data_IF_854683996578
#
_entry.id   IF_854683996578
#
_cell.length_a   1.000
_cell.length_b   1.000
_cell.length_c   1.000
_cell.angle_alpha   90.00
_cell.angle_beta   90.00
_cell.angle_gamma   90.00
#
_symmetry.space_group_name_H-M   'P 1'
#
loop_
_entity.id
_entity.type
_entity.pdbx_description
1 polymer ?
#
# COMPACT_ATOMS: atom_id res chain seq x y z
N UNK A 1 -23.06 -25.42 -27.52
CA UNK A 1 -22.90 -25.10 -26.05
C UNK A 1 -22.77 -26.09 -24.86
N UNK A 2 -22.74 -26.96 -24.41
CA UNK A 2 -22.55 -27.88 -23.43
C UNK A 2 -20.62 -28.13 -23.15
N UNK A 3 -20.10 -28.01 -23.96
CA UNK A 3 -18.70 -27.73 -24.25
C UNK A 3 -17.86 -26.51 -23.65
N UNK A 4 -19.00 -25.45 -23.37
CA UNK A 4 -18.02 -24.09 -23.46
C UNK A 4 -18.98 -23.74 -22.22
N UNK A 5 -20.05 -24.26 -21.42
CA UNK A 5 -21.09 -23.80 -20.61
C UNK A 5 -20.44 -23.20 -19.53
N UNK A 6 -19.29 -24.17 -19.10
CA UNK A 6 -18.52 -24.03 -17.69
C UNK A 6 -17.21 -23.54 -17.73
N UNK A 7 -16.83 -22.68 -19.19
CA UNK A 7 -16.02 -21.60 -19.26
C UNK A 7 -16.27 -20.90 -19.86
N UNK A 8 -17.29 -20.28 -20.06
CA UNK A 8 -17.55 -19.13 -20.18
C UNK A 8 -19.09 -18.58 -20.12
N UNK A 9 -19.54 -17.51 -20.08
CA UNK A 9 -20.74 -17.38 -19.88
C UNK A 9 -21.64 -17.23 -21.31
N UNK A 10 -22.70 -18.29 -21.74
CA UNK A 10 -23.11 -18.11 -22.59
C UNK A 10 -24.57 -17.09 -22.84
N UNK A 11 -25.11 -15.80 -23.58
CA UNK A 11 -26.27 -15.26 -23.85
C UNK A 11 -26.28 -15.67 -25.11
N UNK A 12 -27.57 -16.79 -25.39
CA UNK A 12 -28.62 -16.80 -26.53
C UNK A 12 -29.26 -15.83 -27.04
N UNK A 13 -28.83 -16.23 -28.08
CA UNK A 13 -29.58 -15.02 -29.34
C UNK A 13 -30.16 -15.78 -30.63
N UNK A 14 -30.82 -15.13 -30.99
CA UNK A 14 -32.16 -15.25 -32.25
C UNK A 14 -31.72 -14.17 -33.27
N UNK A 15 -30.72 -14.63 -34.16
CA UNK A 15 -30.38 -13.97 -35.61
C UNK A 15 -32.08 -13.83 -36.34
N UNK A 16 -31.57 -12.23 -36.94
CA UNK A 16 -32.87 -12.51 -38.57
C UNK A 16 -34.27 -12.69 -38.04
N UNK A 17 -34.54 -12.37 -36.57
CA UNK A 17 -36.08 -11.81 -36.05
C UNK A 17 -37.16 -11.83 -36.73
N UNK A 18 -36.43 -10.58 -37.79
CA UNK A 18 -37.53 -10.07 -38.61
C UNK A 18 -38.24 -10.86 -39.67
N UNK A 19 -37.25 -12.59 -39.32
CA UNK A 19 -38.09 -13.29 -40.61
C UNK A 19 -39.19 -14.56 -39.78
N UNK A 20 -39.68 -14.27 -38.68
CA UNK A 20 -40.23 -14.55 -37.60
C UNK A 20 -41.48 -13.92 -37.32
N UNK A 21 -42.88 -14.63 -37.29
CA UNK A 21 -43.96 -13.34 -36.60
C UNK A 21 -43.96 -13.45 -35.12
N UNK A 22 -44.05 -12.72 -34.55
CA UNK A 22 -44.49 -11.91 -33.12
C UNK A 22 -44.50 -13.31 -31.98
N UNK A 23 -46.05 -14.26 -32.68
CA UNK A 23 -46.59 -15.21 -32.26
C UNK A 23 -45.81 -16.55 -32.44
N UNK A 24 -44.90 -16.88 -33.60
CA UNK A 24 -44.03 -17.66 -33.64
C UNK A 24 -43.06 -17.34 -32.84
N UNK A 25 -42.25 -16.02 -32.69
CA UNK A 25 -41.07 -16.28 -31.93
C UNK A 25 -41.13 -15.78 -30.37
N UNK A 26 -42.52 -16.30 -30.14
CA UNK A 26 -42.93 -16.56 -28.56
C UNK A 26 -42.79 -18.09 -28.06
N UNK A 27 -43.29 -18.67 -29.66
CA UNK A 27 -43.13 -19.95 -29.08
C UNK A 27 -41.54 -20.54 -29.19
N UNK A 28 -40.96 -20.19 -30.47
CA UNK A 28 -39.63 -20.34 -30.67
C UNK A 28 -38.48 -20.15 -29.53
N UNK A 29 -38.87 -19.02 -28.83
CA UNK A 29 -38.06 -18.52 -27.65
C UNK A 29 -38.87 -20.00 -26.69
N UNK A 30 -39.57 -20.38 -26.14
CA UNK A 30 -40.33 -21.02 -25.25
C UNK A 30 -39.25 -22.30 -25.40
N UNK A 31 -39.55 -22.78 -26.24
CA UNK A 31 -38.72 -23.97 -27.25
C UNK A 31 -37.39 -23.83 -26.95
N UNK A 32 -36.49 -23.02 -27.39
CA UNK A 32 -35.29 -22.81 -27.04
C UNK A 32 -34.90 -22.95 -25.74
N UNK A 33 -35.64 -22.25 -25.16
CA UNK A 33 -35.41 -22.27 -23.50
C UNK A 33 -35.50 -23.82 -22.72
N UNK A 34 -36.39 -24.44 -23.00
CA UNK A 34 -36.95 -25.67 -23.00
C UNK A 34 -35.86 -26.76 -23.41
N UNK A 35 -35.38 -26.70 -24.25
CA UNK A 35 -34.28 -27.36 -24.95
C UNK A 35 -32.52 -26.74 -24.02
N UNK A 36 -32.52 -25.97 -23.71
CA UNK A 36 -31.34 -25.24 -23.17
C UNK A 36 -31.30 -25.90 -21.57
N UNK A 37 -32.72 -26.16 -21.01
CA UNK A 37 -32.53 -26.83 -19.59
C UNK A 37 -32.20 -27.92 -19.49
N UNK A 38 -33.49 -28.58 -20.60
CA UNK A 38 -33.61 -30.07 -20.69
C UNK A 38 -31.94 -30.75 -21.03
N UNK A 39 -31.56 -30.32 -21.57
CA UNK A 39 -30.07 -30.35 -22.15
C UNK A 39 -28.93 -30.14 -21.26
N UNK A 40 -29.22 -29.39 -19.98
CA UNK A 40 -28.53 -28.97 -18.86
C UNK A 40 -27.34 -28.07 -19.47
N UNK A 41 -27.90 -27.40 -20.23
CA UNK A 41 -26.76 -26.00 -20.49
C UNK A 41 -27.09 -24.86 -20.03
N UNK A 42 -25.97 -24.52 -19.36
CA UNK A 42 -25.81 -23.42 -18.01
C UNK A 42 -25.94 -22.56 -19.16
N UNK A 43 -26.71 -21.09 -18.98
CA UNK A 43 -26.45 -20.14 -19.55
C UNK A 43 -26.50 -18.96 -18.83
N UNK A 44 -25.57 -17.96 -19.53
CA UNK A 44 -25.33 -16.54 -18.24
C UNK A 44 -27.14 -16.25 -17.71
N UNK A 45 -27.35 -15.78 -16.64
CA UNK A 45 -28.37 -15.15 -16.48
C UNK A 45 -27.95 -13.57 -15.49
N UNK A 46 -28.41 -12.80 -15.94
CA UNK A 46 -28.32 -11.26 -15.41
C UNK A 46 -28.57 -11.29 -13.86
N UNK A 47 -27.28 -10.72 -12.82
CA UNK A 47 -27.65 -11.07 -11.51
C UNK A 47 -28.57 -10.38 -10.91
N UNK A 48 -29.73 -10.89 -10.34
CA UNK A 48 -30.72 -10.20 -9.24
C UNK A 48 -30.42 -9.79 -8.05
N UNK A 49 -29.27 -9.92 -7.24
CA UNK A 49 -29.19 -9.87 -5.92
C UNK A 49 -28.64 -8.43 -5.60
N UNK A 50 -28.89 -7.45 -6.48
CA UNK A 50 -28.25 -5.93 -6.30
C UNK A 50 -29.78 -4.94 -6.41
N UNK A 51 -30.71 -4.79 -5.36
CA UNK A 51 -31.68 -4.15 -5.78
C UNK A 51 -31.78 -2.80 -6.46
N UNK A 52 -30.72 -2.37 -6.62
CA UNK A 52 -30.61 -1.32 -7.54
C UNK A 52 -30.74 -1.55 -9.05
N UNK A 53 -30.32 -2.85 -9.67
CA UNK A 53 -30.75 -3.44 -10.82
C UNK A 53 -31.48 -4.96 -10.67
N UNK A 54 -31.69 -5.19 -9.94
CA UNK A 54 -33.21 -6.45 -9.49
C UNK A 54 -34.14 -6.24 -10.71
N UNK A 55 -34.75 -5.08 -10.72
CA UNK A 55 -35.67 -4.72 -11.97
C UNK A 55 -35.59 -4.85 -13.57
N UNK A 56 -34.67 -4.33 -13.95
CA UNK A 56 -33.81 -4.17 -15.14
C UNK A 56 -33.51 -5.66 -15.65
N UNK A 57 -32.43 -6.31 -14.64
CA UNK A 57 -31.59 -7.71 -14.79
C UNK A 57 -33.28 -8.72 -14.75
N UNK A 58 -33.99 -8.69 -14.03
CA UNK A 58 -35.20 -9.24 -14.36
C UNK A 58 -36.00 -9.32 -15.83
N UNK A 59 -36.28 -8.15 -15.92
CA UNK A 59 -36.64 -8.28 -17.46
C UNK A 59 -35.49 -8.63 -18.55
N UNK A 60 -34.65 -8.30 -18.29
CA UNK A 60 -33.39 -8.92 -19.62
C UNK A 60 -33.48 -10.31 -19.38
N UNK A 61 -33.29 -11.08 -17.91
CA UNK A 61 -33.75 -12.31 -18.05
C UNK A 61 -34.92 -12.60 -18.53
N UNK A 62 -36.09 -12.34 -18.69
CA UNK A 62 -37.36 -12.89 -19.24
C UNK A 62 -37.46 -12.37 -20.85
N UNK A 63 -36.71 -11.82 -21.37
CA UNK A 63 -36.40 -11.53 -22.90
C UNK A 63 -35.69 -13.04 -23.26
N UNK A 64 -34.47 -13.26 -23.04
CA UNK A 64 -33.73 -14.32 -23.62
C UNK A 64 -34.52 -15.87 -23.83
N UNK A 65 -34.46 -16.11 -25.29
CA UNK A 65 -33.60 -15.46 -26.01
C UNK A 65 -33.31 -14.28 -26.27
N UNK A 66 -32.50 -13.65 -27.00
CA UNK A 66 -32.63 -12.31 -27.53
C UNK A 66 -32.78 -12.50 -28.85
N UNK A 67 -33.69 -11.60 -29.19
CA UNK A 67 -34.28 -11.59 -30.52
C UNK A 67 -33.43 -10.53 -31.16
N UNK A 68 -32.94 -10.97 -32.40
CA UNK A 68 -31.78 -9.49 -33.15
C UNK A 68 -32.08 -9.15 -34.30
N UNK A 69 -31.69 -8.17 -34.87
CA UNK A 69 -31.72 -8.06 -36.17
C UNK A 69 -30.18 -7.02 -36.43
N UNK A 70 -29.75 -7.61 -37.44
CA UNK A 70 -28.68 -6.86 -37.70
C UNK A 70 -28.11 -6.29 -38.94
N UNK A 71 -28.07 -4.54 -39.05
CA UNK A 71 -28.41 -4.21 -40.25
C UNK A 71 -26.25 -3.65 -40.39
N UNK A 72 -25.68 -3.90 -41.53
CA UNK A 72 -24.48 -3.39 -41.85
C UNK A 72 -24.43 -2.12 -42.93
N UNK A 73 -25.41 -2.18 -43.52
CA UNK A 73 -25.89 -1.07 -44.42
C UNK A 73 -26.70 -0.07 -43.98
N UNK A 74 -26.33 1.67 -44.13
CA UNK A 74 -26.55 2.72 -44.04
C UNK A 74 -27.27 2.79 -45.26
N UNK A 75 -28.43 2.11 -46.29
CA UNK A 75 -29.20 2.37 -47.13
C UNK A 75 -29.86 4.19 -47.01
N UNK A 76 -29.70 4.77 -48.03
CA UNK A 76 -30.66 6.00 -48.18
C UNK A 76 -31.76 5.78 -49.23
N UNK A 77 -32.97 5.94 -48.68
CA UNK A 77 -34.03 5.97 -49.70
C UNK A 77 -33.85 7.51 -50.15
N UNK A 78 -34.92 7.82 -51.50
CA UNK A 78 -34.99 9.32 -51.80
C UNK A 78 -35.56 9.80 -50.62
N UNK A 79 -35.85 10.05 -49.56
CA UNK A 79 -36.55 10.25 -48.41
C UNK A 79 -36.35 10.09 -47.33
N UNK A 80 -36.29 9.07 -46.55
CA UNK A 80 -35.71 7.97 -45.63
C UNK A 80 -34.66 7.29 -45.84
N UNK A 81 -33.60 7.10 -44.08
CA UNK A 81 -33.33 5.94 -43.66
C UNK A 81 -33.74 4.79 -44.34
N UNK A 82 -33.50 3.99 -44.90
CA UNK A 82 -34.00 2.38 -44.78
C UNK A 82 -34.24 1.78 -43.11
N UNK A 83 -32.97 2.02 -42.52
CA UNK A 83 -33.33 1.36 -41.06
C UNK A 83 -34.59 1.46 -40.31
N UNK A 84 -35.22 3.01 -40.85
CA UNK A 84 -36.24 3.69 -40.22
C UNK A 84 -37.50 2.24 -41.20
N UNK A 85 -37.22 2.13 -42.57
CA UNK A 85 -37.90 0.93 -43.03
C UNK A 85 -38.09 0.04 -42.50
N UNK A 86 -37.13 -1.04 -41.89
CA UNK A 86 -37.47 -2.12 -41.29
C UNK A 86 -37.60 -2.01 -39.82
N UNK A 87 -37.85 -0.79 -39.21
CA UNK A 87 -38.22 -0.95 -37.96
C UNK A 87 -39.81 -0.68 -38.13
N UNK A 88 -40.32 0.59 -38.67
CA UNK A 88 -41.69 0.73 -38.96
C UNK A 88 -42.14 -0.59 -39.69
N UNK A 89 -41.71 -1.10 -40.52
CA UNK A 89 -42.22 -2.64 -40.70
C UNK A 89 -42.10 -3.69 -39.40
N UNK A 90 -41.59 -3.54 -39.15
CA UNK A 90 -41.31 -4.30 -37.46
C UNK A 90 -42.36 -3.49 -36.61
N UNK A 91 -42.76 -2.59 -36.47
CA UNK A 91 -43.61 -1.72 -35.65
C UNK A 91 -44.91 -1.64 -36.50
N UNK A 92 -45.51 -1.72 -37.56
CA UNK A 92 -46.56 -2.13 -38.10
C UNK A 92 -47.05 -3.92 -37.85
N UNK A 93 -45.72 -4.92 -37.58
CA UNK A 93 -45.63 -6.04 -37.67
C UNK A 93 -46.24 -6.39 -36.36
N UNK A 94 -46.67 -5.03 -35.03
CA UNK A 94 -46.32 -5.10 -33.61
C UNK A 94 -45.51 -4.99 -32.67
N UNK A 95 -44.20 -5.40 -33.34
CA UNK A 95 -42.96 -4.99 -32.72
C UNK A 95 -42.96 -3.61 -32.41
N UNK A 96 -43.28 -3.96 -31.06
CA UNK A 96 -42.47 -2.31 -30.22
C UNK A 96 -41.61 -3.02 -28.98
N UNK A 97 -40.64 -1.57 -28.76
CA UNK A 97 -39.37 -2.30 -27.92
C UNK A 97 -40.01 -1.39 -26.68
N UNK A 98 -41.45 -1.10 -26.19
CA UNK A 98 -42.20 -0.46 -25.49
C UNK A 98 -43.58 -1.17 -25.28
N UNK A 99 -43.63 -2.14 -24.28
CA UNK A 99 -44.56 -2.32 -23.98
C UNK A 99 -45.89 -1.02 -22.79
N UNK A 100 -46.01 0.11 -23.78
CA UNK A 100 -46.57 0.81 -22.80
C UNK A 100 -46.09 1.81 -21.97
N UNK A 101 -44.94 1.27 -20.93
CA UNK A 101 -44.33 2.22 -19.89
C UNK A 101 -43.18 1.76 -19.61
N UNK A 102 -42.78 1.15 -20.81
CA UNK A 102 -40.93 1.27 -20.46
C UNK A 102 -39.92 1.69 -21.37
N UNK A 103 -39.68 3.01 -21.01
CA UNK A 103 -38.43 3.47 -21.82
C UNK A 103 -37.51 2.66 -23.08
N UNK A 104 -37.09 3.04 -23.70
CA UNK A 104 -36.41 2.47 -24.94
C UNK A 104 -35.15 1.84 -23.86
N UNK A 105 -34.67 0.28 -23.42
CA UNK A 105 -33.69 -0.16 -22.95
C UNK A 105 -32.62 -0.21 -23.19
N UNK A 106 -31.52 0.16 -23.12
CA UNK A 106 -30.21 0.07 -24.48
C UNK A 106 -28.72 -0.73 -22.98
N UNK A 107 -29.29 -1.94 -23.76
CA UNK A 107 -28.02 -2.67 -23.29
C UNK A 107 -26.70 -2.65 -22.78
N UNK A 108 -26.17 -1.67 -24.26
CA UNK A 108 -25.13 -0.98 -24.54
C UNK A 108 -24.82 -0.04 -23.30
N UNK A 109 -25.75 0.94 -22.96
CA UNK A 109 -25.98 2.07 -21.85
C UNK A 109 -25.47 2.36 -20.85
N UNK A 110 -26.28 0.79 -20.13
CA UNK A 110 -26.49 -0.05 -18.72
C UNK A 110 -24.87 -0.74 -18.41
N UNK A 111 -24.04 -1.44 -19.56
CA UNK A 111 -23.02 -2.01 -19.77
C UNK A 111 -22.11 -0.96 -19.26
N UNK A 112 -22.30 0.20 -20.08
CA UNK A 112 -21.37 1.42 -20.35
C UNK A 112 -21.01 2.27 -19.04
N UNK A 113 -22.61 2.01 -18.54
CA UNK A 113 -22.44 2.86 -16.71
C UNK A 113 -21.93 1.72 -16.47
N UNK A 114 -22.06 0.57 -16.28
CA UNK A 114 -22.02 -0.47 -14.55
C UNK A 114 -20.05 -0.50 -14.95
N UNK A 115 -19.18 -0.32 -16.22
CA UNK A 115 -18.19 -0.36 -16.65
C UNK A 115 -17.43 0.81 -16.32
N UNK A 116 -18.22 1.76 -16.53
CA UNK A 116 -17.75 3.21 -15.73
C UNK A 116 -17.56 3.52 -13.97
N UNK A 117 -18.39 3.11 -13.65
CA UNK A 117 -18.73 2.80 -12.38
C UNK A 117 -17.52 1.94 -11.54
N UNK A 118 -17.51 0.58 -12.33
CA UNK A 118 -16.54 -0.42 -11.93
C UNK A 118 -15.32 0.45 -12.04
N UNK A 119 -14.88 0.85 -12.94
CA UNK A 119 -13.00 1.95 -13.32
C UNK A 119 -13.02 2.88 -12.34
N UNK A 120 -14.39 3.69 -11.57
CA UNK A 120 -13.82 4.50 -10.74
C UNK A 120 -14.09 3.86 -9.35
N UNK A 121 -14.52 3.16 -8.64
CA UNK A 121 -14.37 2.45 -7.87
C UNK A 121 -13.23 1.81 -7.58
N UNK A 122 -12.49 1.27 -8.82
CA UNK A 122 -11.15 0.45 -8.78
C UNK A 122 -10.02 2.32 -8.60
N UNK A 123 -10.44 2.84 -9.08
CA UNK A 123 -9.47 4.10 -8.87
C UNK A 123 -9.24 4.50 -7.81
N UNK A 124 -10.58 4.44 -6.94
CA UNK A 124 -11.09 5.35 -6.05
C UNK A 124 -9.90 4.14 -5.10
N UNK A 125 -10.36 2.86 -4.78
CA UNK A 125 -9.39 2.09 -3.77
C UNK A 125 -7.82 1.94 -4.07
N UNK A 126 -7.03 2.48 -5.51
CA UNK A 126 -5.87 3.03 -5.67
C UNK A 126 -5.65 3.60 -4.87
N UNK A 127 -6.09 4.73 -5.19
CA UNK A 127 -6.06 6.66 -4.43
C UNK A 127 -5.83 6.07 -2.86
N UNK A 128 -7.11 5.37 -2.23
CA UNK A 128 -7.06 4.93 -0.73
C UNK A 128 -5.59 4.42 -0.32
N UNK A 129 -5.07 3.59 -1.30
CA UNK A 129 -3.94 2.37 -1.47
C UNK A 129 -2.72 3.22 -1.02
N UNK A 130 -2.72 4.95 -2.19
CA UNK A 130 -1.62 5.55 -2.14
C UNK A 130 -1.08 6.29 -1.05
N UNK A 131 -2.75 6.94 -0.83
CA UNK A 131 -2.64 7.60 0.36
C UNK A 131 -2.08 7.05 1.39
N UNK A 132 -2.54 5.71 1.97
CA UNK A 132 -2.36 5.20 2.87
C UNK A 132 -0.53 4.62 3.21
N UNK A 133 0.02 4.97 1.98
CA UNK A 133 0.78 4.28 1.90
C UNK A 133 2.36 5.64 1.95
N UNK A 134 1.46 6.73 1.52
CA UNK A 134 2.28 7.84 1.63
C UNK A 134 2.17 8.47 3.33
N UNK A 135 1.00 8.34 3.72
CA UNK A 135 0.48 8.74 5.32
C UNK A 135 1.66 7.77 6.32
N UNK A 136 1.83 6.33 6.12
CA UNK A 136 2.73 5.66 6.56
C UNK A 136 4.11 6.22 6.27
N UNK A 137 4.26 6.19 5.06
CA UNK A 137 5.92 6.71 4.60
C UNK A 137 5.96 7.74 5.57
N UNK A 138 5.70 8.99 5.49
CA UNK A 138 5.72 9.96 6.33
C UNK A 138 5.32 9.84 7.98
N UNK A 139 4.84 8.99 8.56
CA UNK A 139 4.57 9.06 9.86
C UNK A 139 6.43 8.05 10.26
N UNK A 140 6.66 7.03 9.08
CA UNK A 140 7.78 6.20 9.60
C UNK A 140 9.12 7.50 9.75
N UNK A 141 9.02 8.48 8.62
CA UNK A 141 10.31 9.64 8.52
C UNK A 141 10.18 10.26 9.99
N UNK A 142 9.22 10.58 10.29
CA UNK A 142 8.70 11.71 11.76
C UNK A 142 9.59 10.78 12.80
N UNK A 143 9.04 9.39 12.75
CA UNK A 143 9.97 8.56 13.91
C UNK A 143 11.03 8.73 13.62
N UNK A 144 11.82 8.43 12.45
CA UNK A 144 13.22 8.34 12.68
C UNK A 144 13.60 9.84 12.71
N UNK A 145 13.22 10.19 12.60
CA UNK A 145 14.09 11.91 12.45
C UNK A 145 13.50 12.29 13.97
N UNK A 146 12.85 12.14 15.21
CA UNK A 146 12.88 11.71 16.30
C UNK A 146 14.16 10.87 16.92
N UNK A 147 13.74 9.64 16.55
CA UNK A 147 15.11 9.10 17.36
C UNK A 147 16.18 9.38 16.82
N UNK A 148 16.65 9.96 15.99
CA UNK A 148 18.01 10.32 15.32
C UNK A 148 18.39 11.67 16.51
N UNK A 149 17.14 12.37 16.48
CA UNK A 149 17.64 13.79 17.50
C UNK A 149 17.65 13.23 19.41
N UNK A 150 16.84 12.24 19.58
CA UNK A 150 17.30 11.90 20.89
C UNK A 150 18.58 11.10 20.49
N UNK A 151 18.99 10.36 19.49
CA UNK A 151 20.33 9.86 19.61
C UNK A 151 21.65 11.18 19.61
N UNK A 152 21.62 12.07 18.92
CA UNK A 152 22.20 13.10 18.82
C UNK A 152 22.19 13.88 20.41
N UNK A 153 21.08 13.77 20.91
CA UNK A 153 21.12 14.43 22.38
C UNK A 153 21.84 13.51 23.50
N UNK A 154 21.55 12.28 23.38
CA UNK A 154 22.65 11.40 24.47
C UNK A 154 23.75 11.22 23.94
N UNK A 155 24.20 11.25 22.37
CA UNK A 155 25.30 11.66 22.21
C UNK A 155 25.94 12.82 23.02
N UNK A 156 25.56 14.26 22.94
CA UNK A 156 25.70 15.30 23.48
C UNK A 156 25.73 15.13 24.84
N UNK A 157 25.08 14.25 25.88
CA UNK A 157 25.54 14.08 26.88
C UNK A 157 26.23 13.30 27.52
N UNK A 158 26.62 12.22 26.70
CA UNK A 158 27.51 11.27 27.28
C UNK A 158 29.07 11.92 26.81
N UNK A 159 29.28 12.42 25.95
CA UNK A 159 30.41 13.79 25.67
C UNK A 159 30.29 14.60 26.80
N UNK A 160 29.78 15.45 27.74
CA UNK A 160 29.89 16.52 28.81
C UNK A 160 30.26 15.22 29.68
N UNK A 161 29.80 14.12 30.14
CA UNK A 161 30.17 13.68 31.39
C UNK A 161 31.32 12.91 30.97
N UNK A 162 31.89 12.62 29.80
CA UNK A 162 33.14 12.41 29.41
C UNK A 162 33.99 13.13 29.40
N UNK A 163 33.66 14.16 29.17
CA UNK A 163 34.85 15.46 29.58
C UNK A 163 35.04 16.24 30.54
N UNK A 164 33.76 15.82 31.94
CA UNK A 164 33.47 16.14 32.88
C UNK A 164 34.64 14.92 33.60
N UNK A 165 34.46 13.59 33.77
CA UNK A 165 35.26 12.77 34.27
C UNK A 165 36.24 12.88 33.97
N UNK A 166 36.81 13.10 32.51
CA UNK A 166 38.33 13.33 32.07
C UNK A 166 38.76 14.66 33.09
N UNK A 167 38.00 15.52 33.30
CA UNK A 167 38.77 16.41 34.04
C UNK A 167 38.55 16.62 35.32
N UNK A 168 38.20 15.98 36.05
CA UNK A 168 38.21 15.05 37.39
C UNK A 168 39.60 13.81 37.01
N UNK A 169 39.85 13.21 36.61
CA UNK A 169 40.57 12.25 36.79
C UNK A 169 42.41 13.01 36.25
N UNK A 170 41.67 14.01 35.53
CA UNK A 170 43.13 15.18 35.52
C UNK A 170 43.53 15.89 36.51
N UNK A 171 42.57 15.95 37.53
CA UNK A 171 42.89 16.95 38.64
C UNK A 171 43.82 16.32 39.55
N UNK A 172 42.87 15.00 39.85
CA UNK A 172 43.53 13.87 40.72
C UNK A 172 44.91 13.30 40.11
N UNK A 173 44.69 13.25 38.68
CA UNK A 173 46.49 13.64 38.41
C UNK A 173 47.52 13.79 39.16
N UNK A 174 46.52 15.17 39.16
CA UNK A 174 48.12 16.46 38.99
C UNK A 174 48.39 16.65 40.31
N UNK A 175 47.50 16.74 41.74
CA UNK A 175 47.19 16.83 42.52
C UNK A 175 47.95 15.54 43.12
N UNK A 176 48.09 14.13 42.67
CA UNK A 176 49.15 12.97 42.77
C UNK A 176 50.74 13.24 42.53
N UNK A 177 50.77 14.06 41.83
CA UNK A 177 51.62 15.01 41.01
C UNK A 177 52.19 15.63 41.69
N UNK A 178 51.63 16.37 42.38
CA UNK A 178 52.05 17.29 43.62
C UNK A 178 52.66 16.77 44.96
N UNK A 179 52.09 15.86 45.26
CA UNK A 179 52.17 15.24 46.99
C UNK A 179 53.31 14.53 46.50
N UNK A 180 53.51 13.83 45.23
CA UNK A 180 55.00 12.93 44.65
C UNK A 180 56.01 13.79 44.77
N UNK A 181 55.98 15.36 44.23
CA UNK A 181 56.98 15.76 44.08
C UNK A 181 57.46 16.70 45.23
N UNK A 182 56.38 16.90 46.17
CA UNK A 182 56.60 17.37 47.60
C UNK A 182 57.63 16.02 48.24
N UNK A 183 56.51 15.13 48.50
CA UNK A 183 57.62 14.15 48.99
C UNK A 183 58.72 13.64 48.72
N UNK A 184 59.22 13.67 47.39
CA UNK A 184 60.48 13.77 46.36
C UNK A 184 61.71 14.77 47.21
N UNK A 185 60.86 16.31 47.53
CA UNK A 185 61.69 17.50 48.04
C UNK A 185 62.21 17.32 49.64
N UNK A 186 61.24 16.21 50.03
CA UNK A 186 61.15 16.08 51.42
C UNK A 186 62.48 15.26 52.07
N UNK A 187 62.57 13.98 50.81
CA UNK A 187 63.23 12.79 50.98
C UNK A 187 64.38 13.52 50.55
N UNK A 188 64.67 14.05 49.55
CA UNK A 188 66.34 14.92 49.51
C UNK A 188 66.72 15.65 50.43
N UNK A 189 65.48 16.15 50.93
CA UNK A 189 65.97 17.45 51.79
C UNK A 189 66.41 16.57 53.75
N UNK A 190 65.82 15.64 53.62
CA UNK A 190 66.73 14.72 55.00
C UNK A 190 67.58 14.01 54.28
N UNK A 191 67.96 13.37 53.33
CA UNK A 191 69.08 12.81 52.51
C UNK A 191 70.69 13.42 52.59
N UNK A 192 70.15 14.83 52.38
CA UNK A 192 70.98 16.02 51.90
C UNK A 192 71.58 16.45 53.90
N UNK A 193 70.62 15.89 54.96
CA UNK A 193 70.98 16.64 56.10
C UNK A 193 71.52 15.43 56.94
N UNK A 194 71.19 14.32 56.45
CA UNK A 194 71.87 12.54 56.58
C UNK A 194 73.10 13.14 56.15
N UNK A 195 73.61 13.18 54.76
CA UNK A 195 74.98 13.69 54.35
C UNK A 195 75.37 14.57 54.53
N UNK A 196 74.86 15.15 55.51
CA UNK A 196 75.59 16.32 56.21
C UNK A 196 76.35 16.11 57.37
N UNK A 197 75.41 15.28 58.55
CA UNK A 197 75.64 14.52 59.80
C UNK A 197 76.41 13.63 60.07
N UNK A 198 77.06 12.66 58.18
CA UNK A 198 77.68 12.02 58.49
C UNK A 198 79.46 12.61 58.02
N UNK A 199 79.34 13.80 57.45
CA UNK A 199 80.42 14.26 57.29
C UNK A 199 80.95 15.49 58.53
N UNK A 200 79.78 15.70 59.01
CA UNK A 200 79.95 16.27 60.61
C UNK A 200 81.01 15.35 61.77
N UNK A 201 80.25 14.16 62.00
CA UNK A 201 80.44 13.24 62.58
C UNK A 201 82.60 12.71 62.08
N UNK A 202 82.43 12.67 61.24
CA UNK A 202 84.02 12.72 61.13
C UNK A 202 85.12 13.98 61.05
N UNK A 203 84.75 15.12 62.06
CA UNK A 203 85.57 15.87 62.59
C UNK A 203 85.63 16.13 63.89
N UNK A 204 86.00 15.53 65.00
CA UNK A 204 86.11 15.50 65.88
C UNK A 204 87.95 15.32 66.20
N UNK A 205 88.50 16.20 66.63
CA UNK A 205 90.06 16.46 66.47
C UNK A 205 90.22 15.07 67.71
N UNK A 206 91.50 14.40 67.66
CA UNK A 206 91.94 13.21 68.54
C UNK A 206 92.39 14.31 69.57
N UNK A 207 91.88 14.31 70.97
CA UNK A 207 92.45 14.35 72.59
C UNK A 207 93.82 13.86 72.48
N UNK A 208 95.35 14.65 72.35
CA UNK A 208 96.08 13.82 72.88
C UNK A 208 96.10 13.50 74.55
N UNK A 209 96.85 12.57 74.19
CA UNK A 209 97.07 12.05 75.55
C UNK A 209 98.26 10.82 75.57
N UNK A 210 99.21 11.40 76.02
CA UNK A 210 100.95 10.98 76.04
C UNK A 210 100.81 9.97 77.39
N UNK A 211 102.17 8.66 77.31
CA UNK A 211 102.08 7.77 78.29
C UNK A 211 101.20 6.76 77.81
N UNK A 212 102.08 4.86 77.50
CA UNK A 212 103.40 4.44 78.17
C UNK A 212 103.34 3.22 77.19
N UNK A 213 104.34 3.20 76.47
CA UNK A 213 105.55 2.20 76.65
C UNK A 213 104.80 0.49 76.64
N UNK A 214 105.69 -0.45 75.21
CA UNK A 214 106.94 -1.23 75.50
C UNK A 214 107.21 -1.38 73.77
#
# INVERSE_FOLDING_TARGET
MKKLDSKVNIIPIIVKADTISKSELREFKIKIMGELVSNGVQIYQFPTDDEAVTEINAVMNAHLPFAVVGSTEEVKTHSRHYELYQRCKLEEMGYQDSDGDSQPFSLQETYEAKRKEFLSELQRKEEEMRQMFVSKVKETELELKEKERELYEKFEHLKRIHQEEKRKVEEKRRELEEEASAFNCRKAAVEALQSQAVHATSQQPPKKDKDRKN
#
